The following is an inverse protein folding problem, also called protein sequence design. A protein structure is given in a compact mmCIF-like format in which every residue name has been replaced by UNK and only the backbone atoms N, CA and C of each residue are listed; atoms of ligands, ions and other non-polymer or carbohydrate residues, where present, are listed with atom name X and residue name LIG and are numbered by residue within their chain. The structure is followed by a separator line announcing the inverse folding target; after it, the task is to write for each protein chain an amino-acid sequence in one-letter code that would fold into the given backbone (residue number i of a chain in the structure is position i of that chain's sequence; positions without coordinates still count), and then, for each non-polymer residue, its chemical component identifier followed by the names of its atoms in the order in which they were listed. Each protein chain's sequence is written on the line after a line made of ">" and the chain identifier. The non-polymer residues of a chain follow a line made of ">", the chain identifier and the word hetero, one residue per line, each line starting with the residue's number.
data_IF_115266241032
#
_entry.id   IF_115266241032
#
_cell.length_a   1.000
_cell.length_b   1.000
_cell.length_c   1.000
_cell.angle_alpha   90.00
_cell.angle_beta   90.00
_cell.angle_gamma   90.00
#
_symmetry.space_group_name_H-M   'P 1'
#
loop_
_entity.id
_entity.type
_entity.pdbx_description
1 polymer ?
#
# COMPACT_ATOMS: atom_id res chain seq x y z
N UNK A 1 -11.70 -8.94 10.60
CA UNK A 1 -12.16 -7.85 9.51
C UNK A 1 -11.92 -8.08 8.51
N UNK A 2 -12.93 -7.48 7.68
CA UNK A 2 -12.81 -7.49 6.10
C UNK A 2 -11.87 -7.10 5.56
N UNK A 3 -10.84 -7.36 4.82
CA UNK A 3 -9.18 -6.19 4.54
C UNK A 3 -8.80 -6.26 2.94
N UNK A 4 -9.59 -5.64 2.45
CA UNK A 4 -9.12 -5.31 0.84
C UNK A 4 -7.87 -4.60 0.56
N UNK A 5 -6.96 -5.33 0.02
CA UNK A 5 -5.57 -5.27 -0.29
C UNK A 5 -5.35 -5.29 -1.92
N UNK A 6 -5.29 -3.54 -1.90
CA UNK A 6 -5.15 -3.02 -3.61
C UNK A 6 -3.36 -2.92 -3.67
N UNK A 7 -3.45 -3.90 -4.84
CA UNK A 7 -1.59 -2.84 -5.62
C UNK A 7 -2.03 -1.81 -6.17
N UNK A 8 -1.84 -0.69 -5.81
CA UNK A 8 -1.42 0.31 -6.84
C UNK A 8 -1.07 -0.02 -8.41
N UNK A 9 -1.51 1.19 -9.14
CA UNK A 9 -1.65 0.64 -10.95
C UNK A 9 -1.99 -0.18 -11.29
N UNK A 10 -2.17 -0.60 -12.69
CA UNK A 10 -2.20 -1.40 -13.80
C UNK A 10 -1.05 -2.17 -14.07
N UNK A 11 -1.08 -3.13 -14.00
CA UNK A 11 0.05 -4.03 -14.86
C UNK A 11 0.62 -3.44 -16.23
N UNK A 12 -0.62 -3.29 -17.03
CA UNK A 12 -0.87 -3.25 -18.38
C UNK A 12 -1.26 -2.00 -18.76
N UNK A 13 -1.19 -1.29 -19.90
CA UNK A 13 -2.02 0.17 -20.27
C UNK A 13 -1.05 1.23 -19.56
N UNK A 14 -1.91 2.75 -19.57
CA UNK A 14 -1.97 4.06 -19.34
C UNK A 14 -1.31 4.14 -17.79
N UNK A 15 -1.90 3.60 -16.82
CA UNK A 15 -1.76 3.53 -15.41
C UNK A 15 -0.81 3.16 -14.60
N UNK A 16 0.24 2.63 -15.48
CA UNK A 16 1.08 1.33 -14.71
C UNK A 16 2.36 2.12 -13.30
N UNK A 17 1.77 3.21 -13.37
CA UNK A 17 2.86 3.88 -12.01
C UNK A 17 4.47 4.86 -12.23
N UNK A 18 4.81 4.36 -11.62
CA UNK A 18 6.37 4.83 -11.45
C UNK A 18 7.05 3.97 -11.70
N UNK A 19 8.30 4.31 -12.46
CA UNK A 19 9.82 3.79 -13.32
C UNK A 19 10.67 4.51 -12.76
N UNK A 20 11.79 3.48 -12.08
CA UNK A 20 12.86 3.78 -11.79
C UNK A 20 13.97 2.79 -11.72
N UNK A 21 14.59 2.51 -10.51
CA UNK A 21 15.24 1.51 -9.93
C UNK A 21 14.25 0.06 -9.64
N UNK A 22 13.14 0.40 -9.51
CA UNK A 22 11.80 -0.16 -9.38
C UNK A 22 10.38 -0.21 -10.48
N UNK A 23 10.39 -0.98 -10.58
CA UNK A 23 8.58 -0.52 -11.50
C UNK A 23 7.28 -0.66 -10.47
N UNK A 24 6.71 0.60 -10.47
CA UNK A 24 6.22 0.42 -8.90
C UNK A 24 4.81 -1.05 -9.13
N UNK A 25 4.49 -0.73 -10.40
CA UNK A 25 2.89 -1.79 -10.85
C UNK A 25 3.77 -3.45 -10.68
N UNK A 26 4.64 -2.93 -10.84
CA UNK A 26 5.42 -5.03 -10.38
C UNK A 26 5.22 -5.41 -9.05
N UNK A 27 5.87 -4.21 -8.21
CA UNK A 27 6.76 -4.41 -6.97
C UNK A 27 5.65 -4.41 -5.58
N UNK A 28 4.52 -3.43 -6.50
CA UNK A 28 3.10 -3.08 -5.49
C UNK A 28 2.45 -4.60 -5.45
N UNK A 29 2.38 -5.73 -6.70
CA UNK A 29 1.30 -6.67 -6.96
C UNK A 29 2.38 -7.70 -6.11
N UNK A 30 3.54 -7.69 -6.05
CA UNK A 30 4.44 -9.19 -5.14
C UNK A 30 4.21 -8.55 -3.66
N UNK A 31 4.51 -7.13 -3.22
CA UNK A 31 3.71 -6.96 -2.12
C UNK A 31 2.41 -7.39 -1.40
N UNK A 32 1.77 -7.15 -2.04
CA UNK A 32 0.04 -7.21 -2.16
C UNK A 32 -0.21 -9.11 -1.92
N UNK A 33 0.75 -9.57 -2.97
CA UNK A 33 0.03 -11.07 -2.94
C UNK A 33 1.16 -11.51 -1.55
N UNK A 34 1.80 -11.47 -0.88
CA UNK A 34 3.41 -11.67 -0.05
C UNK A 34 2.06 -11.36 1.75
N UNK A 35 1.23 -9.80 1.26
CA UNK A 35 0.59 -9.67 2.41
C UNK A 35 -0.47 -10.48 2.41
N UNK A 36 -1.46 -11.08 1.22
CA UNK A 36 -2.51 -11.52 1.67
C UNK A 36 -1.92 -13.05 2.01
N UNK A 37 -1.22 -13.58 1.28
CA UNK A 37 -0.31 -14.90 1.93
C UNK A 37 -0.02 -14.89 3.07
N UNK A 38 0.40 -13.75 3.54
CA UNK A 38 0.47 -13.68 5.30
C UNK A 38 -0.74 -13.54 6.22
N UNK A 39 -1.87 -12.99 5.79
CA UNK A 39 -3.16 -12.53 6.50
C UNK A 39 -4.35 -14.05 6.27
N UNK A 40 -3.64 -14.81 4.90
CA UNK A 40 -4.31 -15.77 4.91
C UNK A 40 -4.41 -17.23 6.41
N UNK A 41 -3.42 -16.47 7.01
CA UNK A 41 -3.22 -17.52 8.44
C UNK A 41 -3.59 -16.69 9.53
N UNK A 42 -4.70 -15.60 9.35
CA UNK A 42 -5.60 -15.26 10.18
C UNK A 42 -6.81 -14.72 10.15
N UNK A 43 -7.05 -14.62 11.33
CA UNK A 43 -9.07 -14.25 11.13
C UNK A 43 -9.56 -13.42 10.51
N UNK A 44 -9.13 -13.18 9.66
CA UNK A 44 -9.49 -11.83 8.64
C UNK A 44 -10.10 -12.41 7.10
N UNK A 45 -10.76 -11.78 6.60
CA UNK A 45 -11.75 -12.11 5.27
C UNK A 45 -10.48 -11.39 4.37
N UNK A 46 -9.70 -11.61 3.49
CA UNK A 46 -8.68 -10.90 2.56
C UNK A 46 -9.63 -11.11 1.55
N UNK A 47 -9.38 -9.27 0.77
CA UNK A 47 -10.17 -9.47 -0.80
C UNK A 47 -9.33 -8.48 -1.14
N UNK A 48 -8.50 -9.63 -2.50
CA UNK A 48 -8.04 -8.90 -3.47
C UNK A 48 -8.07 -7.85 -4.57
N UNK A 49 -8.18 -6.60 -4.51
CA UNK A 49 -8.11 -5.55 -5.67
C UNK A 49 -7.19 -5.25 -6.50
N UNK A 50 -6.51 -6.40 -7.02
CA UNK A 50 -5.04 -6.04 -7.95
C UNK A 50 -5.61 -6.46 -9.56
N UNK A 51 -5.90 -5.60 -10.09
CA UNK A 51 -6.44 -4.85 -12.01
C UNK A 51 -5.27 -5.25 -12.77
N UNK A 52 -4.78 -5.57 -13.00
CA UNK A 52 -3.99 -6.10 -14.45
C UNK A 52 -4.13 -4.97 -15.61
N UNK A 53 -5.39 -4.84 -16.40
CA UNK A 53 -5.41 -3.98 -17.17
C UNK A 53 -6.79 -3.67 -17.18
N UNK A 54 -6.73 -2.02 -16.59
CA UNK A 54 -8.23 -1.31 -16.50
C UNK A 54 -7.87 -0.04 -16.88
N UNK A 55 -8.91 0.89 -17.58
CA UNK A 55 -8.54 2.33 -17.09
C UNK A 55 -9.71 2.92 -15.76
N UNK A 56 -10.30 2.06 -14.81
CA UNK A 56 -10.80 2.81 -14.14
C UNK A 56 -10.31 2.26 -12.65
N UNK A 57 -9.05 1.58 -12.94
CA UNK A 57 -8.55 0.69 -11.36
C UNK A 57 -8.91 1.18 -9.78
N UNK A 58 -9.41 2.61 -10.30
CA UNK A 58 -9.06 3.71 -8.63
C UNK A 58 -10.55 3.74 -8.44
N UNK A 59 -11.57 3.53 -9.45
CA UNK A 59 -12.96 3.27 -9.50
C UNK A 59 -13.44 2.07 -8.99
N UNK A 60 -12.90 1.02 -9.47
CA UNK A 60 -12.80 -0.67 -9.36
C UNK A 60 -12.94 -0.85 -7.89
N UNK A 61 -11.51 -0.12 -7.70
CA UNK A 61 -11.04 -0.95 -5.93
C UNK A 61 -11.84 -0.54 -5.07
N UNK A 62 -12.37 0.72 -5.16
CA UNK A 62 -13.15 1.82 -4.09
C UNK A 62 -14.56 1.01 -4.16
N UNK A 63 -15.10 0.92 -5.34
CA UNK A 63 -16.25 0.12 -5.31
C UNK A 63 -16.21 -1.10 -5.08
N UNK A 64 -15.07 -2.03 -5.00
CA UNK A 64 -15.06 -3.38 -4.49
C UNK A 64 -15.33 -3.39 -2.39
N UNK A 65 -14.51 -2.28 -2.57
CA UNK A 65 -14.27 -2.24 -0.90
C UNK A 65 -15.51 -1.83 -0.49
N UNK A 66 -16.27 -1.32 -1.23
CA UNK A 66 -17.57 -0.29 -0.10
C UNK A 66 -18.57 -1.40 -0.90
N UNK A 67 -18.98 -2.10 -1.91
CA UNK A 67 -19.77 -3.34 -1.81
C UNK A 67 -19.68 -4.87 -0.70
N UNK A 68 -18.34 -4.80 -0.46
CA UNK A 68 -17.83 -5.87 -0.06
C UNK A 68 -18.07 -5.38 1.47
N UNK A 69 -18.50 -3.95 2.13
CA UNK A 69 -18.68 -3.72 3.13
C UNK A 69 -17.57 -3.82 3.99
N UNK A 70 -15.94 -3.56 3.72
CA UNK A 70 -14.83 -3.68 4.04
C UNK A 70 -14.59 -2.68 5.16
N UNK A 71 -13.99 -2.96 6.32
CA UNK A 71 -13.47 -2.69 7.33
C UNK A 71 -12.56 -2.12 7.24
N UNK A 72 -11.51 -2.28 6.34
CA UNK A 72 -10.07 -1.44 6.26
C UNK A 72 -9.73 -2.12 4.45
N UNK A 73 -9.15 -0.96 4.45
CA UNK A 73 -8.88 -0.93 2.57
C UNK A 73 -6.97 -0.34 2.84
N UNK A 74 -6.30 -1.35 2.26
CA UNK A 74 -4.56 -0.70 1.95
C UNK A 74 -4.32 -0.95 0.66
N UNK A 75 -4.46 0.50 -0.02
CA UNK A 75 -3.54 0.87 -1.09
C UNK A 75 -2.21 0.75 -1.26
N UNK A 76 -1.29 -0.02 -1.78
CA UNK A 76 -0.04 -0.11 -1.58
C UNK A 76 0.57 0.41 -2.93
N UNK A 77 1.43 1.45 -2.62
CA UNK A 77 2.17 2.42 -3.67
C UNK A 77 3.47 2.58 -3.79
N UNK A 78 4.52 2.53 -4.35
CA UNK A 78 5.87 3.16 -4.10
C UNK A 78 5.74 4.45 -5.10
N UNK A 79 6.73 5.55 -4.19
CA UNK A 79 6.79 7.18 -4.77
C UNK A 79 7.64 7.30 -5.59
N UNK A 80 7.69 8.63 -6.44
CA UNK A 80 8.75 8.79 -7.09
C UNK A 80 8.89 10.23 -6.62
N UNK A 81 10.03 10.80 -7.18
CA UNK A 81 10.35 12.33 -7.27
C UNK A 81 11.61 12.78 -6.39
N UNK A 82 12.91 11.42 -6.48
CA UNK A 82 13.62 11.85 -5.69
C UNK A 82 13.98 12.42 -4.23
N UNK A 83 12.98 11.60 -3.28
CA UNK A 83 12.94 11.76 -1.84
C UNK A 83 13.29 10.12 -1.85
N UNK A 84 13.20 9.97 -0.47
CA UNK A 84 13.43 8.42 0.32
C UNK A 84 12.69 8.72 1.65
N UNK A 85 12.74 7.14 1.73
CA UNK A 85 11.30 6.53 3.21
C UNK A 85 10.27 6.23 2.47
N UNK A 86 9.61 5.93 3.46
CA UNK A 86 8.29 5.18 3.41
C UNK A 86 7.40 6.64 4.33
N UNK A 87 5.84 6.95 3.47
CA UNK A 87 4.86 7.47 3.94
C UNK A 87 3.61 7.02 3.90
N UNK A 88 2.04 7.40 4.21
CA UNK A 88 0.97 7.06 4.28
C UNK A 88 0.28 7.84 4.12
N UNK A 89 -0.82 7.70 3.55
CA UNK A 89 -2.05 8.83 3.21
C UNK A 89 -3.25 8.09 4.13
N UNK A 90 -3.64 8.81 4.62
CA UNK A 90 -5.25 9.08 5.03
C UNK A 90 -6.60 10.21 4.84
N UNK A 91 -7.69 9.42 5.65
CA UNK A 91 -8.42 10.46 5.18
C UNK A 91 -8.64 11.72 6.87
N UNK A 92 -8.26 12.92 6.01
CA UNK A 92 -8.19 13.95 7.70
C UNK A 92 -7.33 13.43 8.82
N UNK A 93 -7.20 12.50 8.82
CA UNK A 93 -6.33 11.88 10.17
C UNK A 93 -4.88 11.66 10.42
N UNK A 94 -4.24 12.66 10.89
CA UNK A 94 -2.91 12.73 10.68
C UNK A 94 -2.24 11.30 11.75
N UNK A 95 -3.20 10.64 12.75
CA UNK A 95 -3.11 10.41 13.60
C UNK A 95 -3.55 8.69 13.53
N UNK A 96 -3.87 8.46 12.18
CA UNK A 96 -4.53 6.80 12.09
C UNK A 96 -3.30 5.93 12.65
N UNK A 97 -4.05 4.96 13.39
CA UNK A 97 -3.37 4.37 14.54
C UNK A 97 -2.25 3.44 13.52
N UNK A 98 -3.04 2.78 12.64
CA UNK A 98 -2.38 1.15 11.59
C UNK A 98 -1.45 2.23 11.16
N UNK A 99 -1.81 3.37 10.21
CA UNK A 99 -0.80 3.97 9.56
C UNK A 99 0.72 4.00 9.87
N UNK A 100 0.39 4.58 11.21
CA UNK A 100 1.59 4.99 12.01
C UNK A 100 2.19 3.50 12.68
N UNK A 101 2.00 2.60 12.72
CA UNK A 101 2.39 1.36 13.38
C UNK A 101 3.30 0.80 12.47
N UNK A 102 2.36 0.72 10.66
CA UNK A 102 3.14 0.35 9.51
C UNK A 102 4.34 1.02 9.59
N UNK A 103 4.41 2.36 9.61
CA UNK A 103 5.47 3.05 9.22
C UNK A 103 6.62 2.97 9.86
N UNK A 104 6.35 3.09 11.21
CA UNK A 104 7.12 2.18 12.00
C UNK A 104 7.98 1.18 11.93
N UNK A 105 7.26 -0.02 11.68
CA UNK A 105 7.22 -0.93 11.27
C UNK A 105 8.69 -1.11 9.96
N UNK A 106 7.85 -0.50 9.18
CA UNK A 106 8.81 0.05 8.09
C UNK A 106 10.64 0.53 8.25
N UNK A 107 10.33 1.05 9.54
CA UNK A 107 11.29 2.44 9.77
C UNK A 107 11.95 1.04 10.13
N UNK A 108 11.82 0.31 11.50
CA UNK A 108 12.68 -0.84 11.61
C UNK A 108 13.34 -1.75 10.66
N UNK A 109 13.22 -1.66 9.50
CA UNK A 109 13.76 -1.97 8.45
C UNK A 109 14.49 -1.16 7.79
N UNK A 110 14.73 -0.13 8.02
CA UNK A 110 15.67 1.08 8.26
C UNK A 110 15.23 2.08 6.69
N UNK A 111 14.29 2.23 6.23
CA UNK A 111 12.80 3.03 5.68
C UNK A 111 13.00 4.10 6.42
N UNK A 112 13.46 5.54 6.39
CA UNK A 112 12.94 6.71 6.91
C UNK A 112 11.25 6.96 6.70
N UNK A 113 10.95 6.78 7.92
CA UNK A 113 9.90 8.06 8.40
C UNK A 113 9.12 8.80 7.99
N UNK A 114 8.99 9.01 7.13
CA UNK A 114 7.95 10.80 6.56
C UNK A 114 6.82 10.27 7.04
N UNK A 115 6.15 9.86 7.91
CA UNK A 115 4.99 10.47 8.50
C UNK A 115 3.82 10.01 7.81
N UNK A 116 2.62 9.96 8.78
CA UNK A 116 1.15 9.95 7.63
C UNK A 116 0.67 11.25 7.18
N UNK A 117 0.27 10.96 6.28
CA UNK A 117 -0.24 12.67 5.60
C UNK A 117 -1.67 12.68 5.43
N UNK A 118 -2.66 13.76 5.18
CA UNK A 118 -3.34 13.97 4.56
C UNK A 118 -3.57 14.11 2.94
N UNK A 119 -4.90 12.40 2.92
CA UNK A 119 -5.11 12.13 1.70
C UNK A 119 -6.27 12.31 1.17
N UNK A 120 -7.09 13.34 1.71
CA UNK A 120 -8.11 13.64 1.55
C UNK A 120 -8.76 13.73 -0.28
N UNK A 121 -7.70 13.98 -1.00
CA UNK A 121 -7.53 14.57 -2.10
C UNK A 121 -7.26 13.40 -2.93
N UNK A 122 -6.66 12.20 -2.27
CA UNK A 122 -6.48 11.10 -3.34
C UNK A 122 -7.92 10.52 -3.79
N UNK A 123 -7.91 9.62 -4.65
CA UNK A 123 -9.37 9.37 -5.10
C UNK A 123 -9.78 8.07 -4.11
N UNK A 124 -8.84 7.05 -4.01
CA UNK A 124 -9.42 6.10 -3.04
C UNK A 124 -9.40 5.91 -1.87
N UNK A 125 -8.41 7.18 -1.35
CA UNK A 125 -9.17 7.60 0.05
C UNK A 125 -10.14 8.37 0.63
N UNK A 126 -10.41 9.42 -0.56
CA UNK A 126 -11.54 10.25 -0.36
C UNK A 126 -13.00 9.24 -1.12
N UNK A 127 -13.01 8.27 -1.66
CA UNK A 127 -14.19 7.39 -2.14
C UNK A 127 -14.26 6.32 -0.97
N UNK A 128 -13.42 5.61 -0.39
CA UNK A 128 -13.70 4.22 0.20
C UNK A 128 -14.53 4.57 1.59
N UNK A 129 -15.63 3.79 1.90
CA UNK A 129 -16.37 3.98 3.06
C UNK A 129 -15.33 3.72 4.71
N UNK A 130 -14.74 2.45 4.67
CA UNK A 130 -14.25 2.57 5.39
C UNK A 130 -13.24 3.18 5.66
N UNK A 131 -12.21 2.73 7.09
CA UNK A 131 -10.55 2.99 7.51
C UNK A 131 -10.14 2.82 6.04
N UNK A 132 -9.36 3.49 5.73
CA UNK A 132 -8.61 3.83 4.22
C UNK A 132 -6.87 3.92 4.56
N UNK A 133 -5.88 3.38 3.99
CA UNK A 133 -4.33 3.64 4.08
C UNK A 133 -4.42 4.02 2.92
N UNK A 134 -3.61 4.48 2.09
CA UNK A 134 -2.40 4.70 1.10
C UNK A 134 -1.29 4.36 1.14
N UNK A 135 -0.38 3.30 0.85
CA UNK A 135 0.74 3.42 1.66
C UNK A 135 1.97 3.39 0.91
N UNK A 136 2.87 4.47 0.78
CA UNK A 136 3.83 4.64 -0.48
C UNK A 136 5.40 4.68 0.31
N UNK A 137 5.31 2.63 0.19
CA UNK A 137 6.72 2.16 0.83
C UNK A 137 7.76 2.37 0.64
N UNK A 138 8.03 3.38 -0.41
CA UNK A 138 9.71 3.43 -1.03
C UNK A 138 9.91 4.06 -2.37
N UNK A 139 10.88 5.26 -2.38
CA UNK A 139 10.69 5.73 -3.48
C UNK A 139 11.82 5.23 -5.34
N UNK A 140 11.00 4.72 -5.82
CA UNK A 140 11.32 4.13 -6.82
C UNK A 140 12.67 4.06 -7.95
N UNK A 141 12.97 5.96 -7.58
CA UNK A 141 14.47 6.71 -8.28
C UNK A 141 15.12 6.64 -7.16
N UNK A 142 15.16 6.13 -6.00
CA UNK A 142 15.93 6.61 -5.19
C UNK A 142 17.55 5.62 -4.71
N UNK A 143 18.38 5.27 -5.06
CA UNK A 143 19.18 4.19 -5.19
C UNK A 143 19.29 3.77 -3.07
N UNK A 144 19.10 4.44 -2.27
CA UNK A 144 19.20 4.32 -0.83
C UNK A 144 18.02 3.23 -0.55
N UNK A 145 16.95 3.72 -1.00
CA UNK A 145 15.42 3.02 -0.73
C UNK A 145 15.25 1.63 -1.74
N UNK A 146 16.01 1.96 -2.90
CA UNK A 146 16.34 0.97 -3.64
C UNK A 146 17.04 -0.30 -3.05
N UNK A 147 18.40 -0.06 -2.58
CA UNK A 147 19.06 -1.04 -1.48
C UNK A 147 18.18 -2.06 -0.38
N UNK A 148 17.78 -0.82 0.54
CA UNK A 148 17.23 -1.22 1.48
C UNK A 148 15.63 -2.43 1.00
N UNK A 149 14.85 -1.68 -0.03
CA UNK A 149 13.76 -2.70 -0.52
C UNK A 149 14.60 -4.17 -0.67
N UNK A 150 15.69 -4.43 -1.49
CA UNK A 150 16.62 -5.13 -1.87
C UNK A 150 17.12 -6.21 -0.80
N UNK A 151 17.40 -5.82 0.14
CA UNK A 151 17.88 -6.18 1.64
C UNK A 151 16.86 -6.92 2.25
N UNK A 152 15.39 -5.95 2.24
CA UNK A 152 14.35 -6.41 3.29
C UNK A 152 13.51 -7.33 2.34
N UNK A 153 13.26 -7.44 1.07
CA UNK A 153 12.77 -8.09 0.40
C UNK A 153 10.81 -8.10 0.67
N UNK A 154 10.14 -8.95 -0.36
CA UNK A 154 8.46 -8.53 -0.11
C UNK A 154 8.20 -9.49 0.92
N UNK A 155 8.83 -10.33 1.47
CA UNK A 155 8.10 -10.93 2.87
C UNK A 155 7.91 -10.30 3.70
N UNK A 156 9.35 -9.15 4.44
CA UNK A 156 9.93 -8.31 5.40
C UNK A 156 8.55 -7.26 5.18
N UNK A 157 8.93 -6.51 4.36
CA UNK A 157 7.32 -5.74 3.76
C UNK A 157 6.23 -5.91 4.45
N UNK A 158 5.48 -7.07 4.03
CA UNK A 158 4.49 -8.14 3.95
C UNK A 158 4.19 -7.83 5.63
N UNK A 159 5.32 -8.17 6.02
CA UNK A 159 5.38 -8.66 7.37
C UNK A 159 5.16 -7.31 8.49
N UNK A 160 6.01 -6.19 7.85
CA UNK A 160 5.41 -4.74 8.53
C UNK A 160 3.91 -4.14 8.55
N UNK A 161 3.25 -4.76 7.25
CA UNK A 161 1.99 -4.12 7.23
C UNK A 161 1.12 -5.20 7.89
N UNK A 162 1.31 -6.47 7.92
CA UNK A 162 0.56 -7.51 8.51
C UNK A 162 0.64 -7.33 9.95
N UNK A 163 1.54 -7.16 10.04
CA UNK A 163 1.80 -7.07 11.78
C UNK A 163 0.66 -5.38 12.78
N UNK A 164 0.82 -4.25 11.68
CA UNK A 164 -0.04 -3.17 11.81
C UNK A 164 -1.55 -3.19 11.71
N UNK A 165 -1.84 -4.31 10.60
CA UNK A 165 -3.39 -5.05 10.73
C UNK A 165 -3.71 -5.46 11.96
N UNK A 166 -3.03 -6.32 12.74
CA UNK A 166 -3.08 -7.53 13.45
C UNK A 166 -3.71 -8.68 12.99
N UNK A 167 -3.49 -9.75 14.29
CA UNK A 167 -3.91 -10.85 14.40
C UNK A 167 -5.12 -11.12 14.62
#
# INVERSE_FOLDING_TARGET
>A
MRVVINAGHTKFGTSTGAVGRLVESIETRKIAYELMKQLADTPHDVIPAVFDKTETNLQEATALANIRNADLFISIHLNAGKGHGSEAYTWRCKQNKRALDILKNLSALGFTNRGVKDGSHLYVIKNTKCESVLLEVCFVDNDTDFALFKKAGYEKIASAICTAIGK
#
